data_IF_775254653469
#
_entry.id   IF_775254653469
#
_cell.length_a   1.000
_cell.length_b   1.000
_cell.length_c   1.000
_cell.angle_alpha   90.00
_cell.angle_beta   90.00
_cell.angle_gamma   90.00
#
_symmetry.space_group_name_H-M   'P 1'
#
loop_
_entity.id
_entity.type
_entity.pdbx_description
1 polymer ?
#
# COMPACT_ATOMS: atom_id res chain seq x y z
N UNK A 1 77.66 -40.59 5.89
CA UNK A 1 76.09 -41.02 5.77
C UNK A 1 75.82 -40.40 7.49
N UNK A 2 74.54 -40.31 7.02
CA UNK A 2 73.51 -39.64 8.06
C UNK A 2 73.21 -40.71 9.06
N UNK A 3 73.30 -41.18 10.29
CA UNK A 3 72.87 -42.42 11.23
C UNK A 3 71.92 -42.46 11.09
N UNK A 4 71.62 -43.87 11.69
CA UNK A 4 70.29 -44.04 11.92
C UNK A 4 68.87 -43.17 12.52
N UNK A 5 69.45 -42.82 13.69
CA UNK A 5 68.27 -41.59 14.11
C UNK A 5 68.32 -40.35 13.31
N UNK A 6 69.09 -39.58 12.75
CA UNK A 6 68.59 -38.63 11.74
C UNK A 6 68.41 -38.80 10.21
N UNK A 7 68.00 -40.01 10.01
CA UNK A 7 66.86 -41.07 9.23
C UNK A 7 65.97 -40.64 9.42
N UNK A 8 65.51 -41.02 10.80
CA UNK A 8 64.30 -41.34 11.19
C UNK A 8 63.67 -39.72 11.64
N UNK A 9 64.48 -38.79 12.09
CA UNK A 9 63.96 -37.25 11.86
C UNK A 9 63.69 -36.66 10.62
N UNK A 10 64.30 -37.22 9.61
CA UNK A 10 64.37 -36.92 8.26
C UNK A 10 62.97 -37.26 7.77
N UNK A 11 62.72 -38.70 8.29
CA UNK A 11 61.51 -39.37 7.47
C UNK A 11 60.03 -38.56 8.23
N UNK A 12 60.20 -38.41 9.45
CA UNK A 12 59.05 -37.66 10.17
C UNK A 12 58.47 -36.53 9.63
N UNK A 13 59.90 -35.10 9.56
CA UNK A 13 59.96 -34.12 9.07
C UNK A 13 59.04 -34.04 7.64
N UNK A 14 59.73 -35.30 6.69
CA UNK A 14 58.45 -35.04 5.61
C UNK A 14 57.32 -35.35 5.47
N UNK A 15 57.26 -36.16 6.37
CA UNK A 15 55.06 -37.16 6.69
C UNK A 15 54.58 -35.59 7.33
N UNK A 16 55.51 -34.98 7.83
CA UNK A 16 54.49 -33.77 8.65
C UNK A 16 54.44 -33.21 7.47
N UNK A 17 55.40 -32.62 7.04
CA UNK A 17 55.27 -31.25 5.44
C UNK A 17 54.48 -31.86 4.81
N UNK A 18 54.53 -33.13 4.58
CA UNK A 18 53.18 -33.54 3.69
C UNK A 18 51.98 -33.93 4.41
N UNK A 19 51.63 -33.80 5.58
CA UNK A 19 50.20 -33.47 6.14
C UNK A 19 50.08 -32.33 6.11
N UNK A 20 50.89 -31.49 6.13
CA UNK A 20 50.21 -29.68 6.62
C UNK A 20 49.82 -28.75 5.16
N UNK A 21 50.96 -29.86 3.80
CA UNK A 21 50.20 -29.59 2.77
C UNK A 21 48.74 -30.36 2.24
N UNK A 22 48.68 -31.00 2.99
CA UNK A 22 47.61 -32.00 2.73
C UNK A 22 46.32 -30.89 3.33
N UNK A 23 46.44 -30.20 4.25
CA UNK A 23 45.65 -29.93 5.45
C UNK A 23 45.28 -28.63 4.50
N UNK A 24 46.61 -27.75 4.17
CA UNK A 24 46.16 -26.34 3.23
C UNK A 24 45.67 -26.76 1.94
N UNK A 25 46.04 -27.52 1.42
CA UNK A 25 45.09 -28.27 0.38
C UNK A 25 43.78 -27.81 0.31
N UNK A 26 43.43 -29.08 1.35
CA UNK A 26 41.61 -29.12 1.54
C UNK A 26 41.16 -27.66 2.22
N UNK A 27 41.66 -27.13 3.06
CA UNK A 27 41.22 -25.61 3.24
C UNK A 27 41.13 -24.85 2.30
N UNK A 28 42.06 -24.87 1.37
CA UNK A 28 41.83 -23.84 0.47
C UNK A 28 40.64 -24.29 -1.11
N UNK A 29 40.73 -25.75 -0.75
CA UNK A 29 39.51 -26.76 -1.63
C UNK A 29 38.45 -26.10 -1.17
N UNK A 30 37.87 -26.47 0.57
CA UNK A 30 36.69 -26.05 0.84
C UNK A 30 35.98 -24.66 1.18
N UNK A 31 37.38 -23.74 1.63
CA UNK A 31 37.10 -22.03 1.45
C UNK A 31 37.05 -21.74 -0.35
N UNK A 32 37.54 -22.14 -0.93
CA UNK A 32 37.17 -21.80 -2.63
C UNK A 32 35.45 -22.13 -3.24
N UNK A 33 34.79 -23.05 -2.11
CA UNK A 33 33.71 -23.87 -3.12
C UNK A 33 32.71 -22.97 -2.41
N UNK A 34 32.79 -22.66 -1.35
CA UNK A 34 31.35 -22.00 -0.12
C UNK A 34 31.53 -20.34 -0.78
N UNK A 35 32.19 -20.00 -1.16
CA UNK A 35 32.30 -18.28 -1.81
C UNK A 35 31.79 -18.61 -3.31
N UNK A 36 32.34 -19.11 -3.51
CA UNK A 36 31.45 -19.88 -5.10
C UNK A 36 29.96 -19.77 -5.18
N UNK A 37 30.00 -20.67 -4.44
CA UNK A 37 28.36 -21.43 -4.06
C UNK A 37 27.39 -20.12 -3.30
N UNK A 38 27.65 -19.47 -2.89
CA UNK A 38 27.45 -18.21 -2.38
C UNK A 38 26.92 -16.98 -3.32
N UNK A 39 27.75 -16.76 -4.04
CA UNK A 39 28.24 -15.64 -5.28
C UNK A 39 26.98 -15.96 -6.23
N UNK A 40 26.57 -17.61 -6.42
CA UNK A 40 26.10 -17.94 -7.91
C UNK A 40 24.68 -17.80 -7.32
N UNK A 41 24.53 -18.60 -5.74
CA UNK A 41 23.05 -18.24 -5.23
C UNK A 41 22.44 -16.70 -5.25
N UNK A 42 23.50 -16.03 -4.80
CA UNK A 42 22.68 -14.41 -4.56
C UNK A 42 22.53 -14.06 -5.99
N UNK A 43 23.69 -14.27 -7.01
CA UNK A 43 23.35 -13.86 -8.66
C UNK A 43 21.80 -14.35 -8.59
N UNK A 44 21.86 -16.06 -8.68
CA UNK A 44 20.05 -16.62 -8.71
C UNK A 44 19.10 -15.83 -8.71
N UNK A 45 19.49 -15.72 -6.89
CA UNK A 45 18.36 -15.02 -6.33
C UNK A 45 17.87 -13.51 -6.31
N UNK A 46 18.96 -12.71 -6.89
CA UNK A 46 18.76 -11.44 -7.74
C UNK A 46 18.01 -11.45 -9.24
N UNK A 47 17.77 -12.95 -10.12
CA UNK A 47 17.70 -13.06 -11.34
C UNK A 47 16.22 -13.29 -11.01
N UNK A 48 15.74 -13.96 -9.84
CA UNK A 48 14.26 -14.33 -9.75
C UNK A 48 13.48 -13.56 -9.03
N UNK A 49 14.16 -12.67 -8.27
CA UNK A 49 13.67 -11.70 -7.85
C UNK A 49 13.50 -10.50 -9.21
N UNK A 50 13.97 -10.11 -10.24
CA UNK A 50 13.63 -9.43 -11.23
C UNK A 50 12.80 -9.74 -12.00
N UNK A 51 12.32 -11.36 -12.31
CA UNK A 51 11.07 -11.42 -12.92
C UNK A 51 9.55 -12.35 -11.70
N UNK A 52 9.97 -11.73 -11.19
CA UNK A 52 8.03 -11.50 -10.21
C UNK A 52 7.57 -10.69 -10.90
N UNK A 53 6.18 -10.56 -11.35
CA UNK A 53 5.08 -10.29 -11.52
C UNK A 53 4.13 -10.20 -10.12
N UNK A 54 4.12 -8.56 -10.10
CA UNK A 54 3.39 -8.18 -8.82
C UNK A 54 2.20 -7.42 -9.25
N UNK A 55 1.53 -7.84 -7.94
CA UNK A 55 -0.13 -7.18 -8.01
C UNK A 55 0.01 -5.66 -8.35
N UNK A 56 -0.48 -4.80 -9.08
CA UNK A 56 -0.41 -3.70 -9.47
C UNK A 56 -0.45 -2.67 -8.19
N UNK A 57 -1.85 -3.06 -7.61
CA UNK A 57 -2.10 -2.12 -6.02
C UNK A 57 -1.53 -2.80 -5.29
N UNK A 58 -1.47 -3.74 -4.80
CA UNK A 58 -0.56 -4.38 -3.56
C UNK A 58 0.87 -4.92 -3.88
N UNK A 59 1.23 -5.40 -4.32
CA UNK A 59 2.64 -5.43 -4.58
C UNK A 59 2.53 -7.33 -4.24
N UNK A 60 1.57 -7.65 -3.74
CA UNK A 60 1.89 -9.17 -4.05
C UNK A 60 2.39 -9.94 -5.32
N UNK A 61 2.93 -10.93 -4.99
CA UNK A 61 3.63 -11.60 -6.08
C UNK A 61 2.13 -12.43 -6.82
N UNK A 62 1.97 -12.72 -7.93
CA UNK A 62 1.29 -12.96 -8.67
C UNK A 62 1.79 -14.62 -9.36
N UNK A 63 0.90 -15.53 -9.16
CA UNK A 63 0.97 -16.85 -10.27
C UNK A 63 1.11 -16.32 -11.54
N UNK A 64 -0.53 -16.13 -12.03
CA UNK A 64 -0.25 -15.53 -13.28
C UNK A 64 0.15 -14.33 -13.77
N UNK A 65 0.94 -14.10 -14.89
CA UNK A 65 2.07 -13.62 -15.62
C UNK A 65 0.78 -12.55 -16.24
N UNK A 66 0.46 -13.11 -16.90
CA UNK A 66 -0.69 -12.62 -17.74
C UNK A 66 -2.01 -11.91 -16.46
N UNK A 67 -1.98 -11.57 -15.42
CA UNK A 67 -3.03 -10.93 -14.91
C UNK A 67 -2.70 -9.44 -15.34
N UNK A 68 -4.52 -9.34 -15.44
CA UNK A 68 -5.04 -8.00 -16.19
C UNK A 68 -6.29 -7.67 -15.01
N UNK A 69 -6.53 -6.29 -14.28
CA UNK A 69 -7.27 -6.27 -13.82
C UNK A 69 -8.05 -5.02 -14.06
N UNK A 70 -9.12 -4.47 -13.50
CA UNK A 70 -9.78 -2.99 -14.27
C UNK A 70 -9.88 -2.19 -12.47
N UNK A 71 -8.90 -1.47 -11.95
CA UNK A 71 -9.05 0.01 -11.26
C UNK A 71 -10.54 -0.24 -10.85
N UNK A 72 -10.95 -0.06 -9.50
CA UNK A 72 -12.46 0.45 -9.49
C UNK A 72 -12.16 1.23 -7.86
N UNK A 73 -12.11 2.78 -8.07
CA UNK A 73 -12.69 3.45 -7.01
C UNK A 73 -13.78 3.79 -6.76
N UNK A 74 -14.35 3.44 -5.32
CA UNK A 74 -15.41 3.67 -4.75
C UNK A 74 -15.08 4.50 -3.72
N UNK A 75 -16.12 5.75 -3.78
CA UNK A 75 -16.06 6.55 -2.06
C UNK A 75 -17.10 6.35 -1.11
N UNK A 76 -16.39 5.97 -0.77
CA UNK A 76 -16.72 5.29 1.22
C UNK A 76 -17.35 6.30 2.31
N UNK A 77 -18.08 6.50 2.98
CA UNK A 77 -18.23 7.12 4.17
C UNK A 77 -17.28 6.99 5.58
N UNK A 78 -17.23 7.68 6.14
CA UNK A 78 -16.41 7.27 7.01
C UNK A 78 -17.08 8.12 8.53
N UNK A 79 -18.17 8.57 8.94
CA UNK A 79 -19.15 8.92 10.11
C UNK A 79 -19.02 7.64 10.92
N UNK A 80 -18.57 8.12 12.05
CA UNK A 80 -18.31 6.87 13.31
C UNK A 80 -20.11 6.37 13.20
N UNK A 81 -20.93 6.75 12.67
CA UNK A 81 -22.58 6.29 12.40
C UNK A 81 -22.86 5.02 11.90
N UNK A 82 -21.75 4.77 10.91
CA UNK A 82 -21.83 3.57 9.78
C UNK A 82 -21.20 3.03 10.21
N UNK A 83 -19.88 2.67 11.45
CA UNK A 83 -19.14 1.72 11.24
C UNK A 83 -19.91 0.60 11.73
N UNK A 84 -19.27 -0.86 11.50
CA UNK A 84 -18.24 -0.60 10.33
C UNK A 84 -18.60 -0.74 9.03
N UNK A 85 -17.61 -0.30 8.13
CA UNK A 85 -18.41 0.24 6.83
C UNK A 85 -18.38 -1.53 6.22
N UNK A 86 -19.11 -1.37 4.82
CA UNK A 86 -19.54 -2.95 4.47
C UNK A 86 -18.06 -2.53 2.93
N UNK A 87 -17.53 -4.23 3.03
CA UNK A 87 -16.48 -4.45 1.92
C UNK A 87 -15.55 -3.82 1.67
N UNK A 88 -15.11 -2.54 2.90
CA UNK A 88 -13.86 -2.14 2.92
C UNK A 88 -12.19 -3.25 3.16
N UNK A 89 -12.79 -4.53 3.41
CA UNK A 89 -11.72 -5.66 3.91
C UNK A 89 -10.98 -6.01 3.03
N UNK A 90 -11.80 -5.77 1.52
CA UNK A 90 -11.08 -6.38 0.11
C UNK A 90 -10.50 -4.94 -0.83
N UNK A 91 -10.14 -3.47 -0.34
CA UNK A 91 -9.84 -2.82 -1.01
C UNK A 91 -8.21 -2.92 -0.78
N UNK A 92 -7.57 -2.73 -1.72
CA UNK A 92 -6.23 -3.05 -1.26
C UNK A 92 -5.19 -1.27 -1.16
N UNK A 93 -5.62 -0.18 -1.62
CA UNK A 93 -5.70 1.11 -1.21
C UNK A 93 -6.81 1.54 -1.14
N UNK A 94 -6.60 2.21 0.04
CA UNK A 94 -7.79 2.94 0.92
C UNK A 94 -6.95 4.35 1.13
N UNK A 95 -7.59 5.61 0.65
CA UNK A 95 -7.03 7.07 0.95
C UNK A 95 -7.96 7.47 2.28
N UNK A 96 -7.55 8.37 2.84
CA UNK A 96 -8.51 8.76 4.05
C UNK A 96 -8.09 10.47 4.03
N UNK A 97 -9.14 11.00 4.16
CA UNK A 97 -8.66 12.53 3.95
C UNK A 97 -10.04 13.21 4.84
N UNK A 98 -9.51 14.48 5.29
CA UNK A 98 -11.15 15.49 5.67
C UNK A 98 -11.88 15.78 4.36
N UNK A 99 -13.26 15.46 4.69
CA UNK A 99 -14.43 16.05 3.73
C UNK A 99 -15.05 17.52 3.85
N UNK A 100 -15.93 17.51 5.01
CA UNK A 100 -17.31 18.41 5.52
C UNK A 100 -17.09 18.39 7.17
N UNK A 101 -17.32 19.19 7.88
CA UNK A 101 -17.72 19.32 9.03
C UNK A 101 -16.30 18.69 9.98
N UNK A 102 -15.37 18.56 9.86
CA UNK A 102 -14.41 17.49 10.83
C UNK A 102 -14.78 16.33 10.68
N UNK A 103 -15.01 15.76 9.23
CA UNK A 103 -14.85 14.18 9.51
C UNK A 103 -14.45 13.73 7.53
N UNK A 104 -13.68 12.72 8.02
CA UNK A 104 -13.06 12.21 7.10
C UNK A 104 -13.95 11.26 5.82
N UNK A 105 -13.59 10.82 4.81
CA UNK A 105 -14.18 10.50 4.04
C UNK A 105 -13.05 9.74 3.70
N UNK A 106 -13.59 8.16 2.99
CA UNK A 106 -12.57 6.98 2.55
C UNK A 106 -12.60 6.75 0.75
N UNK A 107 -11.38 6.62 0.15
CA UNK A 107 -11.59 6.22 -1.46
C UNK A 107 -11.06 4.72 -1.21
N UNK A 108 -11.72 4.13 -1.19
CA UNK A 108 -11.03 2.28 -1.24
C UNK A 108 -10.91 1.82 -2.83
N UNK A 109 -10.02 1.60 -3.22
CA UNK A 109 -9.27 1.16 -4.39
C UNK A 109 -9.52 -0.11 -4.45
N UNK A 110 -10.04 -0.76 -5.10
CA UNK A 110 -9.89 -2.73 -5.79
C UNK A 110 -9.29 -2.75 -6.77
N UNK A 111 -9.18 -4.31 -7.30
CA UNK A 111 -8.77 -4.79 -8.57
C UNK A 111 -10.42 -5.44 -8.39
N UNK A 112 -10.76 -5.38 -9.71
CA UNK A 112 -11.82 -5.76 -10.41
C UNK A 112 -12.44 -7.50 -10.44
N UNK A 113 -11.30 -8.30 -9.74
CA UNK A 113 -10.71 -9.17 -9.74
C UNK A 113 -11.69 -9.89 -8.17
N UNK A 114 -11.55 -9.36 -7.43
CA UNK A 114 -12.26 -8.68 -5.83
C UNK A 114 -13.46 -9.29 -6.14
N UNK A 115 -14.26 -10.36 -5.10
CA UNK A 115 -15.39 -10.83 -4.85
C UNK A 115 -15.80 -9.80 -3.19
N UNK A 116 -17.02 -9.39 -3.57
CA UNK A 116 -17.33 -8.15 -2.79
C UNK A 116 -18.35 -8.02 -3.02
N UNK A 117 -19.92 -8.52 -1.99
CA UNK A 117 -21.14 -8.57 -2.40
C UNK A 117 -21.75 -7.03 -1.96
N UNK A 118 -21.47 -6.23 -1.02
CA UNK A 118 -21.79 -5.16 -0.25
C UNK A 118 -20.87 -4.35 0.12
N UNK A 119 -20.44 -2.92 -0.65
CA UNK A 119 -19.65 -1.88 -0.49
C UNK A 119 -20.40 -0.61 0.13
N UNK A 120 -19.87 -0.02 1.15
CA UNK A 120 -20.28 1.53 1.69
C UNK A 120 -20.54 1.54 2.94
N UNK A 121 -21.26 2.52 2.95
CA UNK A 121 -22.08 3.04 2.71
C UNK A 121 -21.58 4.13 1.47
N UNK A 122 -22.15 4.39 0.28
CA UNK A 122 -20.81 4.89 -0.92
C UNK A 122 -21.46 6.48 -0.68
N UNK A 123 -20.12 7.48 -1.28
CA UNK A 123 -20.43 8.84 -0.84
C UNK A 123 -20.12 9.89 -1.97
N UNK A 124 -20.29 11.17 -1.05
CA UNK A 124 -19.92 11.91 -2.31
C UNK A 124 -18.64 12.35 -2.80
N UNK A 125 -18.27 12.47 -4.33
CA UNK A 125 -17.23 12.76 -4.64
C UNK A 125 -16.65 14.66 -4.15
N UNK A 126 -15.54 14.49 -4.01
CA UNK A 126 -14.60 15.70 -3.90
C UNK A 126 -13.64 15.57 -4.98
N UNK A 127 -12.55 17.07 -5.40
CA UNK A 127 -11.93 17.15 -6.83
C UNK A 127 -10.33 16.24 -5.88
N UNK A 128 -9.93 16.35 -5.00
CA UNK A 128 -8.86 15.50 -4.54
C UNK A 128 -9.30 14.20 -4.57
N UNK A 129 -10.34 13.86 -4.29
CA UNK A 129 -10.77 12.17 -4.64
C UNK A 129 -10.72 11.78 -5.65
N UNK A 130 -11.01 12.77 -6.78
CA UNK A 130 -10.82 12.41 -7.98
C UNK A 130 -9.78 12.38 -8.92
N UNK A 131 -9.04 13.42 -8.12
CA UNK A 131 -7.47 13.03 -8.73
C UNK A 131 -6.96 11.66 -8.15
N UNK A 132 -6.91 11.48 -6.78
CA UNK A 132 -6.48 10.13 -6.80
C UNK A 132 -6.86 8.98 -7.24
N UNK A 133 -8.30 9.13 -7.58
CA UNK A 133 -9.12 8.31 -8.47
C UNK A 133 -8.60 8.05 -9.80
N UNK A 134 -7.67 9.28 -10.54
CA UNK A 134 -7.40 9.35 -11.76
C UNK A 134 -6.01 9.16 -11.95
N UNK A 135 -4.76 8.36 -10.91
CA UNK A 135 -4.07 8.38 -10.50
C UNK A 135 -4.10 6.64 -11.00
N UNK A 136 -5.11 5.56 -11.13
CA UNK A 136 -5.43 4.59 -11.29
C UNK A 136 -5.99 3.96 -12.45
N UNK A 137 -6.79 5.00 -13.19
CA UNK A 137 -7.88 4.97 -14.25
C UNK A 137 -9.32 4.16 -13.27
N UNK A 138 -9.77 3.96 -14.40
CA UNK A 138 -10.48 2.71 -14.40
C UNK A 138 -12.10 3.01 -14.18
N UNK A 139 -13.08 2.40 -12.91
CA UNK A 139 -14.26 3.36 -12.27
C UNK A 139 -13.94 3.96 -11.54
N UNK A 140 -14.79 4.82 -11.22
CA UNK A 140 -15.04 5.68 -9.89
C UNK A 140 -16.42 6.08 -9.89
N UNK A 141 -16.83 5.31 -8.51
CA UNK A 141 -17.98 5.19 -8.26
C UNK A 141 -18.59 5.93 -6.73
N UNK A 142 -19.42 6.92 -7.00
CA UNK A 142 -19.89 8.15 -6.07
C UNK A 142 -21.14 8.40 -5.76
N UNK A 143 -21.79 8.95 -4.86
CA UNK A 143 -22.88 9.92 -4.62
C UNK A 143 -23.30 11.21 -5.00
N UNK A 144 -23.56 11.27 -5.96
CA UNK A 144 -23.12 13.11 -6.19
C UNK A 144 -21.80 13.35 -5.91
N UNK A 145 -21.65 14.87 -5.50
CA UNK A 145 -20.56 15.61 -5.41
C UNK A 145 -20.57 17.04 -4.91
N UNK A 146 -19.29 17.49 -4.63
CA UNK A 146 -19.44 18.67 -4.38
C UNK A 146 -19.63 19.62 -5.77
N UNK A 147 -19.63 20.92 -5.80
CA UNK A 147 -20.13 21.47 -7.05
C UNK A 147 -18.98 21.24 -8.24
N UNK A 148 -17.81 21.53 -7.99
CA UNK A 148 -16.35 21.40 -8.29
C UNK A 148 -16.12 20.23 -8.74
N UNK A 149 -16.49 19.43 -8.06
CA UNK A 149 -16.09 17.95 -8.38
C UNK A 149 -16.94 17.28 -9.66
N UNK A 150 -18.53 17.75 -9.13
CA UNK A 150 -19.69 17.09 -10.47
C UNK A 150 -19.27 18.25 -11.65
N UNK A 151 -18.79 19.31 -11.62
CA UNK A 151 -18.10 19.88 -12.92
C UNK A 151 -16.93 19.65 -13.81
N UNK A 152 -15.75 18.98 -12.56
CA UNK A 152 -14.66 18.67 -13.00
C UNK A 152 -14.69 17.05 -13.56
N UNK A 153 -15.70 16.32 -12.88
CA UNK A 153 -15.34 14.20 -12.85
C UNK A 153 -15.17 13.97 -13.95
N UNK A 154 -15.80 14.70 -15.23
CA UNK A 154 -15.80 14.24 -16.85
C UNK A 154 -14.49 14.84 -17.42
N UNK A 155 -13.80 15.48 -16.74
CA UNK A 155 -12.28 15.80 -17.58
C UNK A 155 -11.38 15.05 -17.56
N UNK A 156 -11.37 14.04 -16.42
CA UNK A 156 -10.42 12.75 -16.34
C UNK A 156 -10.74 11.73 -16.94
N UNK A 157 -9.95 10.90 -17.08
CA UNK A 157 -9.77 9.86 -18.01
C UNK A 157 -10.42 8.60 -17.25
N UNK A 158 -11.65 8.92 -16.81
CA UNK A 158 -12.16 7.50 -15.60
C UNK A 158 -13.68 7.08 -16.16
N UNK A 159 -13.87 6.14 -16.23
CA UNK A 159 -15.57 5.42 -16.20
C UNK A 159 -15.93 6.34 -15.10
N UNK A 160 -16.37 7.61 -14.88
CA UNK A 160 -17.42 7.87 -14.07
C UNK A 160 -19.15 7.65 -14.14
N UNK A 161 -19.11 7.00 -12.47
CA UNK A 161 -20.39 5.95 -12.33
C UNK A 161 -21.38 6.78 -11.57
N UNK A 162 -21.54 8.35 -11.20
CA UNK A 162 -22.73 8.83 -10.33
C UNK A 162 -23.97 7.92 -10.10
N UNK A 163 -24.21 7.40 -8.96
CA UNK A 163 -26.04 7.12 -8.60
C UNK A 163 -26.89 8.17 -8.50
N UNK A 164 -26.68 9.63 -8.27
CA UNK A 164 -27.59 10.30 -8.69
C UNK A 164 -28.16 10.17 -10.20
N UNK A 165 -27.23 10.34 -10.67
CA UNK A 165 -27.38 10.21 -11.96
C UNK A 165 -27.97 8.77 -12.73
N UNK A 166 -27.00 8.17 -12.36
CA UNK A 166 -27.53 6.48 -12.61
C UNK A 166 -28.81 6.09 -12.47
N UNK A 167 -29.18 6.52 -11.10
CA UNK A 167 -30.29 5.58 -10.25
C UNK A 167 -29.36 4.30 -9.36
N UNK A 168 -30.68 3.27 -9.29
CA UNK A 168 -30.14 2.35 -8.58
C UNK A 168 -29.83 0.89 -10.09
N UNK A 169 -29.13 1.54 -11.40
CA UNK A 169 -28.43 0.20 -12.09
C UNK A 169 -27.44 -0.51 -11.18
N UNK A 170 -26.40 0.73 -10.99
CA UNK A 170 -25.13 -0.29 -10.48
C UNK A 170 -24.80 0.37 -8.86
N UNK A 171 -26.18 0.35 -8.34
CA UNK A 171 -26.45 1.07 -6.97
C UNK A 171 -27.94 0.68 -6.22
N UNK A 172 -27.73 0.28 -4.89
CA UNK A 172 -29.44 -0.49 -4.27
C UNK A 172 -29.12 0.82 -3.16
N UNK A 173 -30.62 1.16 -2.58
CA UNK A 173 -30.84 1.84 -1.05
C UNK A 173 -30.98 0.48 -0.06
N UNK A 174 -30.40 0.15 0.68
CA UNK A 174 -31.11 -0.74 1.90
C UNK A 174 -31.84 -0.35 2.72
N UNK A 175 -32.97 -0.48 3.04
CA UNK A 175 -34.32 0.21 2.80
C UNK A 175 -34.13 0.18 5.03
N UNK A 176 -33.23 -0.69 5.27
CA UNK A 176 -32.95 -0.37 6.80
C UNK A 176 -32.38 0.76 7.39
N UNK A 177 -31.67 0.76 6.61
CA UNK A 177 -31.13 2.22 6.92
C UNK A 177 -31.33 3.59 6.25
N UNK A 178 -30.80 4.69 7.35
CA UNK A 178 -31.74 6.01 7.05
C UNK A 178 -30.40 6.50 5.78
N UNK A 179 -31.22 7.53 5.05
CA UNK A 179 -30.54 8.28 4.18
C UNK A 179 -29.73 9.61 4.95
N UNK A 180 -29.15 9.69 4.49
CA UNK A 180 -27.85 9.62 2.95
C UNK A 180 -26.98 8.21 3.29
N UNK A 181 -26.88 7.20 4.66
CA UNK A 181 -26.39 6.35 4.72
C UNK A 181 -26.55 5.09 4.56
N UNK A 182 -27.49 5.10 3.81
CA UNK A 182 -27.64 3.82 2.86
C UNK A 182 -27.51 3.44 2.01
N UNK A 183 -27.13 3.98 0.95
CA UNK A 183 -26.27 3.96 -0.53
C UNK A 183 -25.21 2.56 -0.83
N UNK A 184 -25.77 1.42 -0.93
CA UNK A 184 -24.60 0.32 -1.37
C UNK A 184 -24.43 0.48 -2.92
N UNK A 185 -23.20 -0.44 -3.20
CA UNK A 185 -22.77 -1.23 -4.15
C UNK A 185 -22.23 -2.17 -4.18
N UNK A 186 -21.44 -3.22 -5.32
CA UNK A 186 -21.19 -4.60 -4.88
C UNK A 186 -20.27 -4.90 -6.50
N UNK A 187 -19.31 -6.08 -6.57
CA UNK A 187 -18.83 -6.27 -7.64
C UNK A 187 -19.62 -6.67 -8.38
N UNK A 188 -20.29 -7.14 -8.88
CA UNK A 188 -21.53 -7.47 -9.61
C UNK A 188 -21.28 -6.38 -10.28
N UNK A 189 -22.01 -5.12 -9.68
CA UNK A 189 -22.32 -3.91 -9.98
C UNK A 189 -21.36 -3.24 -10.94
N UNK A 190 -20.52 -3.10 -10.34
CA UNK A 190 -18.79 -2.57 -10.86
C UNK A 190 -18.46 -2.83 -12.41
N UNK A 191 -18.92 -4.57 -12.32
CA UNK A 191 -18.54 -5.42 -13.40
C UNK A 191 -19.42 -5.08 -14.65
N UNK A 192 -20.66 -4.82 -14.22
CA UNK A 192 -21.49 -4.20 -15.22
C UNK A 192 -21.64 -2.78 -15.85
N UNK A 193 -21.06 -2.01 -14.83
CA UNK A 193 -20.42 -0.75 -15.48
C UNK A 193 -19.26 -0.90 -16.18
N UNK A 194 -18.32 -1.58 -15.94
CA UNK A 194 -17.13 -1.85 -16.96
C UNK A 194 -17.69 -2.50 -18.70
N UNK A 195 -18.50 -3.15 -18.65
CA UNK A 195 -19.35 -3.72 -19.31
C UNK A 195 -20.15 -3.12 -20.71
N UNK A 196 -20.73 -2.46 -19.86
CA UNK A 196 -21.67 -1.14 -20.23
C UNK A 196 -21.09 0.26 -21.04
N UNK A 197 -19.73 0.55 -20.17
CA UNK A 197 -19.82 1.77 -20.22
C UNK A 197 -17.76 1.99 -20.51
N UNK A 198 -17.29 0.40 -21.47
CA UNK A 198 -16.32 0.36 -21.81
C UNK A 198 -15.18 0.49 -20.88
N UNK A 199 -15.44 -0.31 -19.72
CA UNK A 199 -14.20 -0.73 -18.94
C UNK A 199 -12.59 -1.47 -19.82
N UNK A 200 -12.82 -2.40 -20.91
CA UNK A 200 -11.99 -2.40 -21.80
C UNK A 200 -10.76 -1.66 -22.05
N UNK A 201 -11.08 -0.88 -22.02
CA UNK A 201 -9.79 -0.10 -22.29
C UNK A 201 -8.96 1.08 -21.22
N UNK A 202 -9.22 0.41 -20.23
CA UNK A 202 -8.55 0.62 -18.86
C UNK A 202 -8.28 -0.38 -18.07
N UNK A 203 -8.21 -1.76 -17.96
CA UNK A 203 -7.66 -2.67 -18.00
C UNK A 203 -5.86 -2.53 -17.72
N UNK A 204 -5.91 -1.80 -15.99
CA UNK A 204 -3.81 -2.69 -16.11
C UNK A 204 -3.48 -3.87 -16.05
N UNK A 205 -2.72 -3.68 -17.34
CA UNK A 205 -2.03 -5.00 -16.62
C UNK A 205 -0.29 -4.95 -16.17
N UNK A 206 0.40 -5.92 -15.74
CA UNK A 206 1.45 -5.74 -14.90
C UNK A 206 2.46 -4.70 -15.49
N UNK A 207 2.88 -3.59 -14.49
CA UNK A 207 4.01 -2.84 -15.50
C UNK A 207 2.83 -1.07 -15.56
N UNK A 208 1.93 -1.69 -15.93
CA UNK A 208 0.79 -0.57 -16.84
C UNK A 208 0.10 0.61 -15.71
N UNK A 209 -0.18 0.45 -14.90
CA UNK A 209 -0.45 1.34 -13.30
C UNK A 209 1.08 1.67 -13.06
N UNK A 210 1.58 3.07 -12.93
CA UNK A 210 2.64 3.41 -12.19
C UNK A 210 2.66 2.91 -10.67
N UNK A 211 3.24 1.49 -10.69
CA UNK A 211 3.11 0.74 -9.91
C UNK A 211 4.15 1.22 -8.68
N UNK A 212 4.08 1.64 -7.02
CA UNK A 212 4.84 1.96 -6.41
C UNK A 212 5.90 0.88 -6.48
N UNK A 213 7.09 1.08 -5.45
CA UNK A 213 8.38 0.63 -5.63
C UNK A 213 8.38 -0.53 -4.52
N UNK A 214 7.06 -1.94 -4.74
CA UNK A 214 7.19 -2.57 -3.86
C UNK A 214 8.08 -3.78 -3.35
N UNK A 215 8.50 -3.92 -2.29
CA UNK A 215 10.04 -4.99 -1.59
C UNK A 215 9.71 -6.10 -0.95
N UNK A 216 9.94 -7.42 -1.40
CA UNK A 216 9.47 -8.42 -0.43
C UNK A 216 10.37 -8.32 1.33
N UNK A 217 9.87 -8.52 2.12
CA UNK A 217 10.71 -8.40 3.43
C UNK A 217 10.95 -9.88 3.59
N UNK A 218 12.12 -9.78 3.71
CA UNK A 218 13.11 -10.75 3.30
C UNK A 218 12.62 -11.60 4.83
N UNK A 219 13.45 -12.71 4.96
CA UNK A 219 12.92 -14.21 5.84
C UNK A 219 13.89 -13.45 6.86
N UNK A 220 15.00 -13.19 7.12
CA UNK A 220 15.76 -13.76 8.09
C UNK A 220 16.16 -11.99 8.44
N UNK A 221 15.38 -10.80 8.30
CA UNK A 221 15.53 -9.69 9.19
C UNK A 221 15.46 -9.52 10.54
N UNK A 222 15.65 -8.91 11.18
CA UNK A 222 15.97 -8.60 12.81
C UNK A 222 14.41 -8.70 12.67
N UNK A 223 13.91 -8.94 13.83
CA UNK A 223 12.27 -9.12 14.71
C UNK A 223 12.44 -7.44 15.10
N UNK A 224 13.10 -7.09 15.65
CA UNK A 224 13.40 -5.82 16.13
C UNK A 224 14.19 -4.78 15.02
N UNK A 225 13.40 -3.55 15.05
CA UNK A 225 13.70 -2.50 14.49
C UNK A 225 13.22 -0.87 15.07
N UNK A 226 14.49 -0.57 15.51
CA UNK A 226 14.69 0.71 16.41
C UNK A 226 14.11 1.32 15.29
N UNK A 227 14.23 1.82 14.23
CA UNK A 227 13.63 3.00 12.91
C UNK A 227 11.94 2.13 13.25
N UNK A 228 11.13 1.13 13.81
CA UNK A 228 10.44 1.10 13.31
C UNK A 228 9.15 1.76 14.50
N UNK A 229 8.70 2.69 14.32
CA UNK A 229 7.46 2.94 15.69
C UNK A 229 6.36 1.79 15.96
N UNK A 230 6.25 1.54 17.46
CA UNK A 230 5.36 0.91 17.60
C UNK A 230 3.44 0.84 17.62
N UNK A 231 3.88 2.53 17.79
CA UNK A 231 2.23 3.07 17.47
C UNK A 231 2.84 4.69 16.51
N UNK A 232 1.65 4.91 15.90
CA UNK A 232 1.71 6.20 14.85
C UNK A 232 0.36 6.70 15.30
N UNK A 233 0.54 7.73 15.32
CA UNK A 233 -1.22 9.44 15.79
C UNK A 233 -1.16 9.92 14.32
N UNK A 234 -2.65 9.58 14.02
CA UNK A 234 -2.83 11.11 13.00
C UNK A 234 -3.70 11.18 13.64
N UNK A 235 -3.60 12.65 14.06
CA UNK A 235 -4.97 13.58 13.94
C UNK A 235 -5.32 14.17 13.03
N UNK A 236 -6.61 13.71 12.65
CA UNK A 236 -7.45 14.91 11.36
C UNK A 236 -8.28 15.91 11.71
N UNK A 237 -8.88 16.22 13.47
CA UNK A 237 -9.58 16.79 13.58
C UNK A 237 -9.97 17.03 14.63
N UNK A 238 -10.44 16.18 15.22
CA UNK A 238 -11.59 15.57 16.29
C UNK A 238 -11.07 14.42 17.19
N UNK A 239 -11.13 14.44 18.25
CA UNK A 239 -11.16 13.02 19.31
C UNK A 239 -11.63 11.53 18.55
N UNK A 240 -12.55 11.97 17.89
CA UNK A 240 -13.61 10.51 17.03
C UNK A 240 -12.75 10.37 15.79
N UNK A 241 -12.17 11.60 15.41
CA UNK A 241 -11.14 11.21 14.23
C UNK A 241 -9.51 11.24 14.43
N UNK A 242 -8.98 10.98 15.82
CA UNK A 242 -8.24 10.87 16.00
C UNK A 242 -7.68 9.26 15.63
N UNK A 243 -6.57 8.55 14.58
CA UNK A 243 -6.47 7.60 14.32
C UNK A 243 -5.20 7.14 14.96
N UNK A 244 -5.05 5.71 15.30
CA UNK A 244 -4.12 5.35 16.25
C UNK A 244 -3.90 3.97 15.16
N UNK A 245 -2.61 3.71 14.48
CA UNK A 245 -2.36 2.42 14.16
C UNK A 245 -0.80 2.00 15.26
N UNK A 246 -1.07 1.01 15.70
CA UNK A 246 -0.30 0.28 16.10
C UNK A 246 0.99 -1.23 16.00
N UNK A 247 1.72 -1.30 15.81
CA UNK A 247 2.34 -2.71 14.90
C UNK A 247 2.18 -3.74 15.61
N UNK A 248 1.87 -5.47 14.92
CA UNK A 248 1.61 -6.12 15.11
C UNK A 248 3.06 -7.06 14.83
N UNK A 249 3.89 -6.83 15.31
CA UNK A 249 4.89 -8.32 14.95
C UNK A 249 4.78 -10.04 14.38
N UNK A 250 3.51 -10.52 14.92
CA UNK A 250 3.00 -11.55 14.00
C UNK A 250 2.87 -11.30 13.07
N UNK A 251 1.48 -10.69 12.71
CA UNK A 251 1.05 -10.19 11.33
C UNK A 251 1.61 -8.93 9.98
N UNK A 252 2.92 -8.85 11.00
CA UNK A 252 3.73 -7.74 9.85
C UNK A 252 3.37 -6.29 9.67
N UNK A 253 2.42 -5.87 10.54
CA UNK A 253 0.97 -5.10 9.91
C UNK A 253 1.23 -4.12 10.85
N UNK A 254 0.47 -3.08 10.78
CA UNK A 254 0.12 -2.09 11.78
C UNK A 254 -1.45 -2.37 11.71
N UNK A 255 -2.42 -2.88 12.99
CA UNK A 255 -3.40 -2.56 12.89
C UNK A 255 -3.90 -1.05 13.54
N UNK A 256 -5.63 -0.94 13.03
CA UNK A 256 -5.97 0.36 12.90
C UNK A 256 -6.71 0.57 14.70
N UNK A 257 -6.83 1.91 15.20
CA UNK A 257 -7.91 2.05 16.03
C UNK A 257 -8.53 3.76 15.32
N UNK A 258 -9.33 4.21 15.72
CA UNK A 258 -9.77 5.38 15.75
C UNK A 258 -11.14 6.01 16.95
N UNK A 259 -10.58 6.95 17.29
CA UNK A 259 -11.02 7.56 18.44
C UNK A 259 -11.06 6.58 19.61
N UNK A 260 -10.24 5.94 20.11
CA UNK A 260 -9.68 4.86 20.97
C UNK A 260 -9.97 3.96 20.61
N UNK A 261 -11.08 3.54 20.22
CA UNK A 261 -11.80 2.22 19.53
C UNK A 261 -11.30 1.38 18.60
N UNK A 262 -11.56 0.22 18.80
CA UNK A 262 -10.64 -0.96 17.63
C UNK A 262 -11.13 -0.26 16.39
N UNK A 263 -10.96 -0.44 15.05
CA UNK A 263 -11.59 -0.06 13.82
C UNK A 263 -11.82 -1.15 13.24
N UNK A 264 -12.87 -2.02 12.97
CA UNK A 264 -13.19 -3.38 12.86
C UNK A 264 -13.76 -3.12 11.23
N UNK A 265 -13.42 -4.43 10.68
CA UNK A 265 -13.95 -4.35 9.25
C UNK A 265 -15.48 -5.33 9.25
N UNK A 266 -16.23 -5.44 8.13
CA UNK A 266 -17.91 -5.89 8.60
C UNK A 266 -17.41 -7.82 8.62
N UNK A 267 -16.13 -8.38 8.32
CA UNK A 267 -15.94 -9.85 8.19
C UNK A 267 -15.52 -9.40 10.17
N UNK A 268 -15.57 -8.79 10.95
CA UNK A 268 -15.10 -8.79 12.54
C UNK A 268 -13.92 -8.91 12.48
N UNK A 269 -12.57 -8.77 11.50
CA UNK A 269 -11.31 -8.77 11.91
C UNK A 269 -11.35 -7.17 11.95
N UNK A 270 -9.66 -6.87 12.95
CA UNK A 270 -9.61 -5.76 13.12
C UNK A 270 -8.91 -5.10 11.70
N UNK A 271 -8.75 -4.13 11.45
CA UNK A 271 -8.34 -3.38 10.41
C UNK A 271 -6.92 -3.79 10.76
N UNK A 272 -5.78 -3.84 9.60
CA UNK A 272 -4.58 -3.59 9.58
C UNK A 272 -3.95 -3.33 7.80
N UNK A 273 -3.06 -2.33 7.76
CA UNK A 273 -2.23 -2.36 6.67
C UNK A 273 -0.60 -2.96 6.92
N UNK A 274 -0.20 -3.20 5.65
CA UNK A 274 1.59 -3.08 5.73
C UNK A 274 1.35 -1.78 5.38
N UNK A 275 1.25 -1.05 4.62
CA UNK A 275 2.36 0.53 4.55
C UNK A 275 0.62 1.65 5.37
N UNK A 276 1.39 2.41 6.03
CA UNK A 276 1.03 3.32 6.30
C UNK A 276 1.40 4.40 6.09
N UNK A 277 0.62 5.63 4.99
CA UNK A 277 1.15 6.38 4.41
C UNK A 277 0.70 7.35 4.77
N UNK A 278 1.67 8.55 5.69
CA UNK A 278 1.05 9.72 6.01
C UNK A 278 1.45 10.66 5.29
N UNK A 279 0.87 11.34 4.35
CA UNK A 279 0.92 12.51 3.23
C UNK A 279 0.89 13.95 3.86
N UNK A 280 1.38 14.80 3.74
CA UNK A 280 1.23 16.46 3.95
C UNK A 280 1.01 16.79 2.88
N UNK A 281 -0.24 17.52 2.97
CA UNK A 281 -0.56 18.42 1.73
C UNK A 281 -1.06 19.69 2.34
N UNK A 282 -1.05 20.91 1.56
CA UNK A 282 -1.75 22.18 2.00
C UNK A 282 -3.33 21.99 1.99
N UNK A 283 -4.13 22.64 3.17
CA UNK A 283 -5.47 22.02 2.99
C UNK A 283 -6.14 23.21 3.24
N UNK A 284 -7.13 24.25 2.84
CA UNK A 284 -8.11 25.16 2.98
C UNK A 284 -9.53 24.81 3.11
N UNK A 285 -10.06 25.47 4.06
CA UNK A 285 -11.55 25.52 3.94
C UNK A 285 -12.39 26.64 3.10
N UNK A 286 -13.06 26.17 2.23
CA UNK A 286 -13.41 26.88 1.09
C UNK A 286 -14.57 27.43 1.52
N UNK A 287 -15.85 27.19 2.37
CA UNK A 287 -17.07 27.37 2.29
C UNK A 287 -17.45 27.11 3.78
N UNK A 288 -18.49 27.97 3.72
CA UNK A 288 -19.42 27.94 5.83
C UNK A 288 -19.71 26.08 5.75
N UNK A 289 -19.85 25.98 5.26
CA UNK A 289 -20.25 24.04 5.57
C UNK A 289 -19.09 23.33 6.01
N UNK A 290 -17.31 23.93 5.51
CA UNK A 290 -16.32 23.38 5.95
C UNK A 290 -15.84 22.28 4.93
N UNK A 291 -16.28 22.49 3.59
CA UNK A 291 -15.68 21.69 2.44
C UNK A 291 -14.28 22.33 2.21
N UNK A 292 -13.25 21.17 1.68
CA UNK A 292 -11.87 21.50 1.50
C UNK A 292 -11.35 21.22 0.22
N UNK A 293 -10.67 22.05 0.80
CA UNK A 293 -9.60 22.33 -1.28
C UNK A 293 -7.94 21.50 -0.58
N UNK A 294 -7.42 20.82 -1.58
CA UNK A 294 -6.38 19.64 -0.91
C UNK A 294 -5.72 19.99 -2.34
N UNK A 295 -4.35 20.47 -2.03
CA UNK A 295 -2.95 20.53 -2.60
C UNK A 295 -2.84 18.92 -3.30
N UNK A 296 -2.83 18.38 -4.47
CA UNK A 296 -2.24 17.22 -4.80
C UNK A 296 -1.48 17.01 -6.02
N UNK A 297 -1.08 18.47 -5.98
CA UNK A 297 -0.20 18.49 -7.34
C UNK A 297 1.38 18.56 -6.81
N UNK A 298 1.19 19.75 -6.09
CA UNK A 298 2.75 21.08 -6.01
C UNK A 298 3.46 20.11 -4.94
N UNK A 299 3.36 18.45 -4.44
CA UNK A 299 4.14 17.70 -3.53
C UNK A 299 4.15 18.50 -2.33
N UNK A 300 4.76 17.33 -1.30
CA UNK A 300 4.95 17.81 -0.12
C UNK A 300 5.93 17.14 0.58
N UNK A 301 5.45 16.84 2.34
CA UNK A 301 6.55 15.81 2.94
C UNK A 301 5.42 14.95 3.19
N UNK A 302 6.15 13.52 3.18
CA UNK A 302 5.41 12.13 3.17
C UNK A 302 5.88 11.35 4.22
N UNK A 303 5.27 10.94 5.18
CA UNK A 303 5.80 9.88 6.16
C UNK A 303 5.23 8.24 5.45
N UNK A 304 6.53 6.97 5.29
CA UNK A 304 6.19 6.03 5.35
C UNK A 304 6.31 4.98 6.39
N UNK A 305 5.52 4.18 6.71
CA UNK A 305 5.72 3.52 7.76
C UNK A 305 5.54 1.79 7.40
N UNK A 306 6.05 0.63 7.46
CA UNK A 306 5.96 -0.46 6.95
C UNK A 306 6.90 -1.47 7.90
N UNK A 307 7.10 -2.69 7.51
CA UNK A 307 8.00 -3.56 8.23
C UNK A 307 9.53 -3.17 8.29
N UNK A 308 9.78 -2.30 7.22
CA UNK A 308 11.28 -1.80 7.22
C UNK A 308 11.45 -0.47 8.00
N UNK A 309 10.76 -0.10 8.73
CA UNK A 309 10.31 0.92 9.73
C UNK A 309 9.76 2.37 9.40
N UNK A 310 9.78 3.41 9.49
CA UNK A 310 9.73 4.70 9.20
C UNK A 310 10.81 5.50 8.22
N UNK A 311 10.34 5.65 6.96
CA UNK A 311 11.13 6.60 6.59
C UNK A 311 10.18 7.92 6.34
N UNK A 312 10.76 8.61 6.01
CA UNK A 312 10.17 10.58 5.78
C UNK A 312 10.91 10.66 4.88
N UNK A 313 10.19 11.69 3.86
CA UNK A 313 10.61 12.14 2.55
C UNK A 313 10.06 13.01 2.04
N UNK A 314 9.56 13.12 0.94
CA UNK A 314 9.02 13.50 -0.27
C UNK A 314 7.84 13.01 -1.16
N UNK A 315 6.42 13.78 -1.18
CA UNK A 315 5.63 13.08 -2.59
C UNK A 315 5.82 13.86 -3.74
N UNK A 316 6.13 13.76 -4.73
CA UNK A 316 5.57 14.27 -5.46
C UNK A 316 4.65 13.63 -6.86
N UNK A 317 3.86 14.34 -7.86
CA UNK A 317 3.04 13.65 -9.01
C UNK A 317 3.91 13.70 -9.95
N UNK A 318 4.19 12.03 -10.43
CA UNK A 318 5.33 12.21 -11.79
C UNK A 318 4.58 12.67 -13.05
N UNK A 319 5.11 12.20 -14.20
CA UNK A 319 4.83 12.86 -15.61
C UNK A 319 3.61 11.93 -16.18
N UNK A 320 3.61 10.95 -15.47
CA UNK A 320 2.00 9.82 -15.60
C UNK A 320 1.09 10.54 -14.44
N UNK A 321 1.05 11.75 -14.03
CA UNK A 321 0.17 11.78 -12.54
C UNK A 321 -0.10 10.88 -11.84
N UNK A 322 0.61 9.76 -11.66
CA UNK A 322 1.08 9.40 -10.27
C UNK A 322 1.67 9.80 -9.22
N UNK A 323 1.10 9.62 -7.90
CA UNK A 323 1.73 9.83 -6.78
C UNK A 323 2.69 9.13 -6.45
N UNK A 324 4.00 9.58 -6.16
CA UNK A 324 4.88 8.57 -5.71
C UNK A 324 5.85 9.51 -4.08
N UNK A 325 6.62 8.29 -3.54
CA UNK A 325 7.17 8.71 -2.70
C UNK A 325 8.83 8.57 -2.86
N UNK A 326 9.36 9.35 -2.50
CA UNK A 326 11.03 9.70 -1.98
C UNK A 326 11.60 9.95 -1.14
N UNK A 327 12.57 9.25 -0.43
CA UNK A 327 13.57 9.75 0.83
C UNK A 327 14.35 10.73 0.22
N UNK A 328 15.11 11.42 1.14
CA UNK A 328 15.80 12.32 0.94
C UNK A 328 17.13 12.34 0.40
N UNK A 329 17.16 11.18 -0.33
CA UNK A 329 18.36 10.14 -1.02
C UNK A 329 17.77 10.45 -2.55
N UNK A 330 16.37 10.74 -2.67
CA UNK A 330 16.07 10.90 -3.92
C UNK A 330 15.68 9.60 -4.40
N UNK A 331 15.49 8.67 -3.68
CA UNK A 331 15.28 6.60 -4.21
C UNK A 331 13.92 6.98 -3.67
N UNK A 332 13.52 6.15 -4.52
CA UNK A 332 11.63 5.52 -4.08
C UNK A 332 11.30 5.19 -2.99
N UNK A 333 10.60 5.10 -2.06
CA UNK A 333 10.38 4.59 -0.34
C UNK A 333 9.95 3.33 -1.26
N UNK A 334 10.22 2.55 -0.61
CA UNK A 334 10.11 0.65 -1.24
C UNK A 334 8.98 0.82 0.18
N UNK A 335 8.12 -0.27 -0.43
CA UNK A 335 6.87 -0.22 0.43
C UNK A 335 6.83 -1.30 0.17
N UNK A 336 5.91 -2.90 1.84
CA UNK A 336 5.94 -3.64 1.37
C UNK A 336 4.83 -4.68 0.59
N UNK A 337 4.64 -5.84 -0.17
CA UNK A 337 3.23 -6.30 -0.72
C UNK A 337 2.16 -6.36 0.83
N UNK A 338 1.31 -6.13 -0.08
CA UNK A 338 0.02 -6.21 1.20
C UNK A 338 -1.07 -4.85 1.32
N UNK A 339 -1.66 -4.45 1.82
CA UNK A 339 -2.90 -3.50 1.85
C UNK A 339 -2.05 -2.15 2.59
N UNK A 340 -2.21 -1.05 1.12
CA UNK A 340 -1.75 0.01 1.80
C UNK A 340 -2.85 1.09 2.40
N UNK A 341 -2.45 2.18 3.53
CA UNK A 341 -3.58 3.46 3.77
C UNK A 341 -2.90 4.27 3.76
N UNK A 342 -3.14 5.54 2.55
CA UNK A 342 -2.56 7.25 2.54
C UNK A 342 -3.67 8.06 3.53
N UNK A 343 -3.07 8.44 4.71
CA UNK A 343 -4.01 9.56 5.33
C UNK A 343 -3.09 11.01 4.93
N UNK A 344 -4.06 11.78 4.84
CA UNK A 344 -3.79 12.99 4.06
C UNK A 344 -4.12 13.90 5.39
N UNK A 345 -3.21 14.48 5.88
CA UNK A 345 -3.28 15.73 6.63
C UNK A 345 -2.73 17.33 6.21
N UNK A 346 -2.81 17.75 7.20
CA UNK A 346 -2.80 19.52 7.12
C UNK A 346 -1.22 20.00 6.61
N UNK A 347 -1.05 18.79 8.10
CA UNK A 347 0.69 19.76 8.71
C UNK A 347 1.39 18.29 9.43
N UNK A 348 2.48 17.99 9.47
CA UNK A 348 3.16 17.26 10.71
C UNK A 348 3.29 17.38 11.65
N UNK A 349 2.59 18.75 12.12
CA UNK A 349 2.17 18.26 13.81
C UNK A 349 0.46 17.71 13.78
N UNK A 350 0.20 17.45 13.05
CA UNK A 350 -0.89 16.07 12.79
C UNK A 350 -0.51 14.92 13.36
N UNK A 351 0.85 14.78 13.39
CA UNK A 351 1.57 13.41 13.29
C UNK A 351 2.90 13.01 14.81
N UNK A 352 2.18 12.05 15.26
CA UNK A 352 2.71 11.99 16.56
C UNK A 352 3.36 9.88 16.35
N UNK A 353 4.37 9.42 16.26
CA UNK A 353 4.83 8.14 16.73
C UNK A 353 5.62 8.01 17.84
N UNK A 354 6.00 6.43 17.88
CA UNK A 354 6.65 6.54 19.18
C UNK A 354 7.30 4.82 18.94
#
# INVERSE_FOLDING_TARGET
MLTHKSKIYLAITVILVAVILLVVGLVNIFSGSEGEQQVDDQKQQKIEDEYKVRHPLSGVVLQDKEFACLPISIMVENSVDVLPQEGLSQADVIYESLAEGNITRLLAVYDSTKSVDKIGPVRSARPYFIDWASEYGGIYMHVGGSPEALDSVDDYDLINVDQIGVGEVYFWRDQNLLAPHNVFTSNSNWLRAAEIRGGDEYYCRVGGIGMWNFVDIPQNLPEENENRPEEILVDFSTDLYQVDWKFNQNLKSYQRWQGGDKYIYDTGDQVAAQNVIVQVSDIKVVDEIGRRDIDTQSGGVVYVFNFYGLTKGEWRVDDGGRTRFYDDYGDEIELVPGKTWVEIVPSEENISYK
#
